data_IF_103478322598
#
_entry.id   IF_103478322598
#
_cell.length_a   1.000
_cell.length_b   1.000
_cell.length_c   1.000
_cell.angle_alpha   90.00
_cell.angle_beta   90.00
_cell.angle_gamma   90.00
#
_symmetry.space_group_name_H-M   'P 1'
#
loop_
_entity.id
_entity.type
_entity.pdbx_description
1 polymer ?
#
# COMPACT_ATOMS: atom_id res chain seq x y z
N UNK A 1 -17.90 -6.70 -19.18
CA UNK A 1 -17.91 -5.63 -17.53
C UNK A 1 -18.30 -6.76 -16.47
N UNK A 2 -17.38 -6.60 -15.44
CA UNK A 2 -17.37 -7.70 -14.21
C UNK A 2 -18.89 -7.44 -13.50
N UNK A 3 -19.86 -8.16 -12.92
CA UNK A 3 -21.23 -8.00 -12.31
C UNK A 3 -20.54 -7.09 -11.04
N UNK A 4 -19.65 -7.31 -10.72
CA UNK A 4 -19.73 -6.88 -9.03
C UNK A 4 -19.23 -4.98 -9.90
N UNK A 5 -18.36 -4.84 -10.51
CA UNK A 5 -18.23 -3.67 -11.17
C UNK A 5 -19.59 -3.28 -11.96
N UNK A 6 -20.43 -3.79 -12.32
CA UNK A 6 -21.49 -2.97 -12.94
C UNK A 6 -22.92 -3.03 -11.67
N UNK A 7 -22.58 -3.60 -10.51
CA UNK A 7 -23.66 -3.64 -9.54
C UNK A 7 -22.96 -2.23 -8.67
N UNK A 8 -21.77 -1.76 -8.83
CA UNK A 8 -20.86 -0.86 -7.64
C UNK A 8 -21.62 0.78 -8.61
N UNK A 9 -21.47 0.32 -10.24
CA UNK A 9 -22.03 1.72 -11.17
C UNK A 9 -23.23 2.26 -11.24
N UNK A 10 -24.02 0.95 -10.56
CA UNK A 10 -25.36 1.31 -10.90
C UNK A 10 -26.30 1.56 -9.25
N UNK A 11 -25.70 0.92 -8.55
CA UNK A 11 -25.89 1.70 -7.25
C UNK A 11 -26.06 3.19 -6.62
N UNK A 12 -26.97 3.27 -6.33
CA UNK A 12 -27.38 4.25 -5.49
C UNK A 12 -26.18 5.13 -4.70
N UNK A 13 -25.47 6.11 -4.95
CA UNK A 13 -24.18 6.99 -4.28
C UNK A 13 -24.02 6.53 -2.97
N UNK A 14 -25.64 6.55 -2.01
CA UNK A 14 -25.40 6.47 -0.66
C UNK A 14 -24.59 5.47 -0.07
N UNK A 15 -25.18 4.68 -1.12
CA UNK A 15 -24.48 3.07 -0.94
C UNK A 15 -22.95 2.84 -1.75
N UNK A 16 -22.98 3.09 -2.40
CA UNK A 16 -21.81 3.27 -3.52
C UNK A 16 -20.26 3.17 -2.79
N UNK A 17 -21.04 4.58 -1.92
CA UNK A 17 -19.28 5.52 -1.25
C UNK A 17 -18.78 4.48 0.07
N UNK A 18 -20.25 4.24 1.00
CA UNK A 18 -19.77 2.88 2.00
C UNK A 18 -18.88 1.78 1.52
N UNK A 19 -19.30 1.34 0.62
CA UNK A 19 -18.90 -0.06 -0.42
C UNK A 19 -17.84 0.34 -0.55
N UNK A 20 -17.46 1.05 -1.39
CA UNK A 20 -16.38 1.27 -1.76
C UNK A 20 -14.75 1.94 -1.04
N UNK A 21 -15.74 2.51 0.10
CA UNK A 21 -14.65 3.01 1.26
C UNK A 21 -14.49 2.22 1.95
N UNK A 22 -15.45 1.02 2.15
CA UNK A 22 -14.90 -0.06 3.01
C UNK A 22 -13.35 -1.44 2.41
N UNK A 23 -13.49 -0.94 1.54
CA UNK A 23 -12.36 -1.80 0.68
C UNK A 23 -11.55 -1.18 0.45
N UNK A 24 -11.31 0.59 -0.44
CA UNK A 24 -10.26 0.92 -0.76
C UNK A 24 -9.76 1.11 0.25
N UNK A 25 -10.09 1.63 1.70
CA UNK A 25 -9.09 2.09 3.12
C UNK A 25 -8.69 1.19 3.57
N UNK A 26 -8.99 0.09 3.81
CA UNK A 26 -7.85 -0.69 4.21
C UNK A 26 -7.09 -1.22 2.92
N UNK A 27 -7.38 -1.68 1.48
CA UNK A 27 -6.29 -1.51 0.77
C UNK A 27 -5.06 -0.62 0.71
N UNK A 28 -5.30 1.24 0.73
CA UNK A 28 -4.43 1.76 0.80
C UNK A 28 -3.74 1.75 2.07
N UNK A 29 -4.17 1.35 3.18
CA UNK A 29 -3.89 1.32 4.63
C UNK A 29 -2.53 0.08 4.60
N UNK A 30 -2.89 -1.00 4.08
CA UNK A 30 -1.73 -2.13 3.98
C UNK A 30 -0.78 -1.94 2.81
N UNK A 31 -1.16 -1.47 1.70
CA UNK A 31 0.14 -0.53 0.76
C UNK A 31 0.96 0.54 1.22
N UNK A 32 0.09 1.57 2.46
CA UNK A 32 0.92 2.32 2.51
C UNK A 32 2.24 1.38 3.82
N UNK A 33 1.48 0.77 4.58
CA UNK A 33 2.14 0.27 5.22
C UNK A 33 3.44 -0.76 4.51
N UNK A 34 2.96 -1.48 4.09
CA UNK A 34 4.15 -1.65 3.11
C UNK A 34 5.15 -1.54 2.25
N UNK A 35 4.53 -0.34 1.69
CA UNK A 35 5.72 0.83 0.79
C UNK A 35 6.45 1.34 2.37
N UNK A 36 6.26 1.44 3.81
CA UNK A 36 7.42 2.19 4.72
C UNK A 36 8.35 0.76 4.78
N UNK A 37 7.71 -0.28 4.98
CA UNK A 37 8.45 -1.43 5.62
C UNK A 37 9.67 -1.66 4.64
N UNK A 38 9.08 -1.54 3.16
CA UNK A 38 10.08 -1.66 2.13
C UNK A 38 11.32 -0.34 2.13
N UNK A 39 11.04 0.49 2.48
CA UNK A 39 11.98 1.95 2.45
C UNK A 39 13.09 1.63 4.01
N UNK A 40 12.23 0.99 5.18
CA UNK A 40 12.61 0.87 6.58
C UNK A 40 13.92 -0.44 5.94
N UNK A 41 13.53 -1.62 5.30
CA UNK A 41 14.20 -2.49 4.91
C UNK A 41 15.72 -1.83 3.72
N UNK A 42 14.92 -1.43 2.73
CA UNK A 42 16.41 -1.35 1.93
C UNK A 42 16.91 -0.20 3.05
N UNK A 43 16.66 0.82 3.54
CA UNK A 43 17.55 2.16 4.09
C UNK A 43 18.45 1.60 5.49
N UNK A 44 17.95 0.37 5.78
CA UNK A 44 18.48 -0.28 6.89
C UNK A 44 19.96 -1.41 6.74
N UNK A 45 19.56 -2.27 4.84
CA UNK A 45 20.40 -2.83 4.14
C UNK A 45 21.47 -1.69 3.45
N UNK A 46 21.48 -0.28 3.03
CA UNK A 46 22.12 0.70 2.66
C UNK A 46 23.09 0.71 3.85
N UNK A 47 22.42 1.50 4.95
CA UNK A 47 23.59 1.54 6.26
C UNK A 47 24.20 0.27 6.69
N UNK A 48 23.89 -0.55 6.45
CA UNK A 48 25.19 -2.27 6.51
C UNK A 48 26.15 -2.24 5.67
N UNK A 49 25.47 -1.77 4.42
CA UNK A 49 26.40 -1.38 3.35
C UNK A 49 27.67 -0.37 3.57
N UNK A 50 27.39 0.10 3.85
CA UNK A 50 28.31 1.72 4.05
C UNK A 50 29.11 1.17 4.52
N UNK A 51 28.81 1.03 6.36
CA UNK A 51 29.47 0.68 7.85
C UNK A 51 30.41 -0.62 6.97
N UNK A 52 29.80 -1.56 5.89
CA UNK A 52 30.90 -2.36 5.40
C UNK A 52 32.08 -1.71 4.99
N UNK A 53 31.49 -0.73 3.65
CA UNK A 53 32.54 -0.06 2.46
C UNK A 53 33.60 0.64 3.75
N UNK A 54 33.24 1.75 4.78
CA UNK A 54 34.31 2.31 5.46
C UNK A 54 34.82 1.84 6.47
N UNK A 55 34.46 0.41 6.66
CA UNK A 55 34.92 -0.38 7.98
C UNK A 55 36.53 -0.76 7.27
N UNK A 56 37.11 -0.76 6.00
CA UNK A 56 37.64 -1.47 5.53
C UNK A 56 38.75 -0.60 5.43
N UNK A 57 39.19 0.44 5.64
CA UNK A 57 40.07 1.29 6.33
C UNK A 57 41.12 1.62 7.06
#
# INVERSE_FOLDING_TARGET
MDAVTQFLLSAPLWLQIPLVMGVAVPVATVAAVALVRIVDTVSLAAERAWRASVGDH
#
